data_IF_427620656714
#
_entry.id   IF_427620656714
#
_cell.length_a   1.000
_cell.length_b   1.000
_cell.length_c   1.000
_cell.angle_alpha   90.00
_cell.angle_beta   90.00
_cell.angle_gamma   90.00
#
_symmetry.space_group_name_H-M   'P 1'
#
loop_
_entity.id
_entity.type
_entity.pdbx_description
1 polymer ?
#
# COMPACT_ATOMS: atom_id res chain seq x y z
N UNK A 1 12.42 -16.83 -5.47
CA UNK A 1 13.89 -16.31 -5.61
C UNK A 1 13.61 -15.40 -6.69
N UNK A 2 14.28 -14.05 -6.20
CA UNK A 2 14.26 -12.65 -6.78
C UNK A 2 15.28 -13.39 -8.40
N UNK A 3 14.70 -12.43 -9.20
CA UNK A 3 15.34 -12.60 -10.31
C UNK A 3 15.38 -11.61 -10.76
N UNK A 4 16.67 -11.24 -11.74
CA UNK A 4 17.47 -9.96 -11.90
C UNK A 4 17.15 -9.67 -12.99
N UNK A 5 16.71 -7.99 -13.55
CA UNK A 5 16.27 -7.36 -14.61
C UNK A 5 16.98 -6.65 -14.87
N UNK A 6 18.03 -6.97 -16.43
CA UNK A 6 18.21 -5.08 -16.87
C UNK A 6 17.61 -4.74 -17.48
N UNK A 7 17.31 -3.35 -16.77
CA UNK A 7 15.95 -2.58 -17.46
C UNK A 7 16.26 -0.99 -17.76
N UNK A 8 17.77 -1.19 -18.36
CA UNK A 8 18.72 0.29 -19.29
C UNK A 8 17.73 0.60 -20.19
N UNK A 9 17.19 -0.36 -20.95
CA UNK A 9 16.69 -0.25 -22.38
C UNK A 9 14.94 0.31 -22.05
N UNK A 10 14.19 -0.02 -21.00
CA UNK A 10 13.27 -0.20 -20.68
C UNK A 10 12.36 1.48 -20.48
N UNK A 11 10.82 1.70 -21.29
CA UNK A 11 10.84 3.10 -21.18
C UNK A 11 10.42 3.71 -20.14
N UNK A 12 10.63 4.36 -19.42
CA UNK A 12 10.00 5.42 -18.33
C UNK A 12 9.10 6.06 -18.67
N UNK A 13 8.00 6.24 -17.85
CA UNK A 13 6.62 6.73 -17.79
C UNK A 13 6.47 7.68 -17.19
N UNK A 14 7.25 9.15 -17.51
CA UNK A 14 7.16 10.18 -16.10
C UNK A 14 5.99 10.94 -16.11
N UNK A 15 5.16 10.88 -17.11
CA UNK A 15 3.67 11.05 -16.56
C UNK A 15 2.93 10.96 -15.94
N UNK A 16 3.08 9.58 -15.31
CA UNK A 16 2.19 9.01 -14.21
C UNK A 16 2.95 9.27 -13.01
N UNK A 17 2.03 10.13 -12.26
CA UNK A 17 1.83 10.93 -10.67
C UNK A 17 2.30 9.18 -9.83
N UNK A 18 3.82 9.02 -9.28
CA UNK A 18 3.94 8.10 -7.89
C UNK A 18 3.78 9.14 -6.50
N UNK A 19 3.02 8.27 -5.70
CA UNK A 19 3.13 8.75 -4.12
C UNK A 19 4.03 8.07 -3.94
N UNK A 20 4.37 8.77 -2.60
CA UNK A 20 5.65 8.40 -1.37
C UNK A 20 6.44 9.49 -1.46
N UNK A 21 7.51 9.52 -0.75
CA UNK A 21 8.36 10.16 -0.89
C UNK A 21 10.30 9.83 -1.55
N UNK A 22 10.08 8.36 -1.79
CA UNK A 22 11.35 8.01 -2.77
C UNK A 22 10.98 7.98 -4.09
N UNK A 23 12.37 7.86 -4.74
CA UNK A 23 12.57 8.20 -6.42
C UNK A 23 11.44 6.37 -6.82
N UNK A 24 10.40 6.80 -7.40
CA UNK A 24 9.84 5.64 -7.44
C UNK A 24 9.37 5.78 -9.15
N UNK A 25 9.85 5.29 -10.34
CA UNK A 25 10.24 5.40 -11.86
C UNK A 25 9.11 4.45 -12.08
N UNK A 26 7.87 4.91 -12.98
CA UNK A 26 6.89 3.83 -13.35
C UNK A 26 7.73 3.36 -14.96
N UNK A 27 7.85 2.51 -14.95
CA UNK A 27 8.74 1.36 -16.52
C UNK A 27 7.73 0.38 -17.25
N UNK A 28 8.24 0.83 -18.52
CA UNK A 28 7.21 -0.40 -19.46
C UNK A 28 8.15 -1.20 -20.16
N UNK A 29 8.16 -2.93 -19.75
CA UNK A 29 9.13 -3.40 -20.02
C UNK A 29 8.41 -3.70 -21.71
N UNK A 30 9.64 -2.96 -22.97
CA UNK A 30 9.68 -3.17 -24.34
C UNK A 30 8.93 -4.21 -24.86
N UNK A 31 9.12 -5.72 -24.60
CA UNK A 31 8.77 -7.01 -25.02
C UNK A 31 7.35 -6.62 -24.82
N UNK A 32 6.92 -7.01 -23.58
CA UNK A 32 5.39 -7.43 -23.02
C UNK A 32 4.90 -6.45 -22.68
N UNK A 33 5.01 -5.20 -22.90
CA UNK A 33 4.06 -4.13 -22.30
C UNK A 33 3.13 -4.21 -21.30
N UNK A 34 4.21 -5.58 -19.88
CA UNK A 34 3.54 -4.94 -18.87
C UNK A 34 4.38 -3.74 -18.20
N UNK A 35 3.47 -2.74 -16.64
CA UNK A 35 4.07 -1.41 -15.95
C UNK A 35 4.87 -2.01 -15.17
N UNK A 36 6.00 -1.58 -14.64
CA UNK A 36 6.85 -1.96 -13.52
C UNK A 36 6.78 -0.97 -12.63
N UNK A 37 6.96 -0.87 -11.31
CA UNK A 37 7.52 -0.28 -10.36
C UNK A 37 9.06 -0.28 -10.28
N UNK A 38 10.29 0.48 -10.19
CA UNK A 38 11.27 0.60 -9.89
C UNK A 38 11.55 1.40 -9.06
N UNK A 39 12.35 1.26 -7.74
CA UNK A 39 12.72 1.70 -6.81
C UNK A 39 13.76 1.39 -5.86
N UNK A 40 14.62 2.76 -6.01
CA UNK A 40 15.87 2.58 -5.25
C UNK A 40 15.88 3.11 -3.81
N UNK A 41 17.08 2.71 -3.51
CA UNK A 41 17.13 3.01 -1.75
C UNK A 41 17.25 4.93 -1.73
N UNK A 42 16.84 4.65 -0.63
CA UNK A 42 16.53 6.50 -0.48
C UNK A 42 18.14 7.07 0.36
N UNK A 43 18.13 7.68 -0.25
CA UNK A 43 19.79 8.61 -0.01
C UNK A 43 19.58 10.05 -0.03
N UNK A 44 19.70 10.61 1.32
CA UNK A 44 19.83 12.18 1.29
C UNK A 44 20.82 12.64 2.50
N UNK A 45 21.48 14.05 2.43
CA UNK A 45 22.19 14.35 3.56
C UNK A 45 22.67 13.75 4.92
N UNK A 46 21.66 13.19 5.72
CA UNK A 46 21.16 12.81 6.62
C UNK A 46 20.61 11.63 7.40
N UNK A 47 20.33 11.06 5.86
CA UNK A 47 19.51 9.69 5.98
C UNK A 47 20.60 9.11 4.20
N UNK A 48 20.91 7.18 5.49
CA UNK A 48 21.59 6.92 3.71
C UNK A 48 21.15 5.46 4.23
N UNK A 49 19.51 4.92 3.78
CA UNK A 49 18.96 3.51 4.00
C UNK A 49 19.39 2.42 2.59
N UNK A 50 20.99 2.60 2.09
CA UNK A 50 21.34 1.88 1.08
C UNK A 50 20.64 0.51 1.25
N UNK A 51 20.32 -0.38 1.78
CA UNK A 51 19.50 -1.35 2.30
C UNK A 51 18.12 -1.65 2.02
N UNK A 52 17.55 -0.89 1.91
CA UNK A 52 16.20 -0.56 1.68
C UNK A 52 15.43 -1.19 0.84
N UNK A 53 16.01 -1.66 -0.63
CA UNK A 53 15.38 -2.14 -1.83
C UNK A 53 15.69 -3.57 -1.63
N UNK A 54 16.69 -4.13 -0.63
CA UNK A 54 17.02 -5.48 -0.12
C UNK A 54 16.37 -5.64 1.01
N UNK A 55 15.92 -4.54 1.75
CA UNK A 55 14.70 -5.24 2.91
C UNK A 55 13.76 -5.55 2.04
N UNK A 56 13.09 -4.58 1.04
CA UNK A 56 12.07 -4.90 0.16
C UNK A 56 11.65 -6.30 -0.26
N UNK A 57 12.72 -6.88 -1.02
CA UNK A 57 12.65 -8.13 -1.68
C UNK A 57 12.89 -9.34 -0.80
N UNK A 58 13.63 -8.95 -0.08
CA UNK A 58 13.90 -10.04 1.21
C UNK A 58 12.38 -10.22 2.00
N UNK A 59 11.43 -9.05 2.43
CA UNK A 59 10.34 -9.03 3.16
C UNK A 59 9.47 -9.78 1.92
N UNK A 60 9.40 -9.67 0.58
CA UNK A 60 8.78 -10.55 -0.47
C UNK A 60 8.58 -11.78 -0.43
N UNK A 61 10.39 -12.53 -0.53
CA UNK A 61 10.26 -13.41 -0.52
C UNK A 61 9.97 -14.19 0.68
N UNK A 62 10.56 -13.82 1.64
CA UNK A 62 10.01 -14.45 3.12
C UNK A 62 8.44 -14.23 3.14
N UNK A 63 7.64 -13.22 2.93
CA UNK A 63 6.12 -13.45 3.08
C UNK A 63 5.46 -14.16 2.10
N UNK A 64 5.80 -14.75 0.81
CA UNK A 64 4.90 -15.54 0.23
C UNK A 64 5.76 -16.94 0.70
N UNK A 65 7.14 -17.47 1.29
CA UNK A 65 7.43 -18.44 2.06
C UNK A 65 6.61 -19.04 3.16
N UNK A 66 6.16 -17.83 4.25
CA UNK A 66 5.45 -18.06 5.16
C UNK A 66 3.72 -18.24 4.39
N UNK A 67 3.47 -18.10 3.00
CA UNK A 67 2.00 -18.09 2.52
C UNK A 67 1.37 -16.80 2.68
N UNK A 68 1.77 -15.89 2.85
CA UNK A 68 1.48 -14.07 2.98
C UNK A 68 1.15 -14.14 1.37
N UNK A 69 0.13 -13.30 1.02
CA UNK A 69 -0.20 -12.46 -0.57
C UNK A 69 0.59 -11.45 -0.90
N UNK A 70 2.10 -11.57 -0.77
CA UNK A 70 2.79 -10.29 -0.92
C UNK A 70 3.15 -9.98 -2.54
N UNK A 71 3.48 -8.70 -2.75
CA UNK A 71 3.72 -8.03 -3.84
C UNK A 71 4.78 -8.64 -4.15
N UNK A 72 5.33 -9.15 -5.24
CA UNK A 72 6.85 -9.64 -5.85
C UNK A 72 7.64 -8.84 -5.80
N UNK A 73 8.83 -8.54 -5.65
CA UNK A 73 9.59 -7.93 -5.90
C UNK A 73 11.38 -8.41 -6.47
N UNK A 74 11.71 -7.93 -7.46
CA UNK A 74 13.10 -8.36 -7.97
C UNK A 74 13.70 -7.59 -8.05
N UNK A 75 15.10 -8.08 -8.41
CA UNK A 75 16.63 -6.92 -8.99
C UNK A 75 16.49 -6.75 -9.97
N UNK A 76 16.27 -5.32 -9.94
CA UNK A 76 16.74 -4.03 -10.78
C UNK A 76 17.74 -3.23 -11.61
N UNK A 77 18.82 -2.85 -12.32
CA UNK A 77 19.47 -2.22 -12.74
C UNK A 77 19.07 -1.43 -14.02
N UNK A 78 19.21 -0.03 -14.01
CA UNK A 78 18.79 1.22 -15.31
C UNK A 78 20.47 1.72 -15.80
N UNK A 79 21.13 1.32 -15.96
CA UNK A 79 22.61 1.63 -16.37
C UNK A 79 23.52 2.85 -15.17
N UNK A 80 22.75 3.22 -14.46
CA UNK A 80 23.02 4.08 -12.71
C UNK A 80 23.12 3.48 -11.85
N UNK A 81 21.93 3.17 -11.43
CA UNK A 81 21.77 2.37 -9.70
C UNK A 81 20.81 1.15 -10.27
N UNK A 82 21.18 0.30 -8.93
CA UNK A 82 20.32 -0.99 -8.63
C UNK A 82 19.39 -0.94 -7.35
N UNK A 83 18.30 -1.18 -7.47
CA UNK A 83 17.29 -1.15 -6.85
C UNK A 83 16.43 -2.27 -7.06
N UNK A 84 15.30 -2.30 -6.57
CA UNK A 84 13.75 -3.67 -6.67
C UNK A 84 13.27 -2.88 -7.93
N UNK A 85 12.65 -3.72 -8.17
CA UNK A 85 11.28 -3.79 -9.17
C UNK A 85 10.34 -4.86 -9.10
N UNK A 86 9.11 -3.97 -9.27
CA UNK A 86 7.61 -4.64 -8.90
C UNK A 86 6.74 -4.95 -9.71
N UNK A 87 6.21 -5.52 -10.81
CA UNK A 87 4.82 -5.14 -11.37
C UNK A 87 3.79 -4.42 -11.22
N UNK A 88 2.93 -3.62 -11.80
CA UNK A 88 2.03 -2.92 -11.36
C UNK A 88 0.78 -4.21 -10.64
N UNK A 89 0.49 -4.09 -9.68
CA UNK A 89 -0.91 -4.70 -9.22
C UNK A 89 -2.16 -4.15 -10.02
N UNK A 90 -2.19 -3.26 -10.85
CA UNK A 90 -2.98 -2.08 -11.58
C UNK A 90 -2.86 -2.37 -13.08
N UNK A 91 -4.09 -2.38 -13.75
CA UNK A 91 -4.02 -1.97 -15.03
C UNK A 91 -4.93 -1.51 -15.29
N UNK A 92 -3.95 -0.21 -16.02
CA UNK A 92 -4.85 1.29 -16.37
C UNK A 92 -6.15 0.82 -17.87
N UNK A 93 -7.04 1.57 -16.99
CA UNK A 93 -8.23 1.31 -17.96
C UNK A 93 -9.23 0.47 -17.51
N UNK A 94 -9.21 -0.72 -16.90
CA UNK A 94 -9.24 -2.00 -16.11
C UNK A 94 -9.76 -1.86 -14.46
N UNK A 95 -8.73 -1.95 -14.01
CA UNK A 95 -8.89 -1.48 -12.68
C UNK A 95 -8.02 -0.54 -11.98
N UNK A 96 -8.42 -0.10 -10.45
CA UNK A 96 -8.10 1.09 -9.57
C UNK A 96 -7.32 0.22 -8.76
N UNK A 97 -6.40 0.92 -7.69
CA UNK A 97 -5.98 0.66 -6.03
C UNK A 97 -6.82 1.82 -5.67
N UNK A 98 -7.34 1.41 -4.68
CA UNK A 98 -8.03 2.35 -3.68
C UNK A 98 -6.85 2.33 -2.25
N UNK A 99 -5.83 3.19 -2.06
CA UNK A 99 -5.24 3.20 -0.55
C UNK A 99 -6.12 3.96 0.34
N UNK A 100 -6.27 3.07 1.76
CA UNK A 100 -6.31 2.96 2.98
C UNK A 100 -6.80 4.38 3.27
N UNK A 101 -6.00 5.27 2.92
CA UNK A 101 -5.99 6.51 3.27
C UNK A 101 -7.79 7.40 2.56
N UNK A 102 -7.66 6.69 2.01
CA UNK A 102 -9.19 6.96 0.86
C UNK A 102 -10.04 6.89 1.55
N UNK A 103 -10.21 5.49 2.26
CA UNK A 103 -11.55 5.02 3.19
C UNK A 103 -11.08 6.14 4.60
N UNK A 104 -9.86 5.39 5.36
CA UNK A 104 -9.84 6.80 6.61
C UNK A 104 -10.33 7.82 6.47
N UNK A 105 -10.34 8.70 5.24
CA UNK A 105 -10.52 9.82 5.56
C UNK A 105 -11.86 10.39 5.00
N UNK A 106 -12.42 9.21 3.83
CA UNK A 106 -13.98 8.81 3.69
C UNK A 106 -14.82 9.07 4.66
N UNK A 107 -14.38 7.83 5.94
CA UNK A 107 -14.92 7.60 6.68
C UNK A 107 -15.01 8.95 7.98
N UNK A 108 -13.82 9.45 8.35
CA UNK A 108 -13.44 10.37 9.42
C UNK A 108 -12.83 11.73 9.10
N UNK A 109 -13.52 12.68 8.75
CA UNK A 109 -12.76 14.04 8.15
C UNK A 109 -12.04 14.91 9.28
N UNK A 110 -12.07 14.37 10.33
CA UNK A 110 -10.82 14.34 11.51
C UNK A 110 -9.97 14.15 11.45
N UNK A 111 -9.95 12.89 10.49
CA UNK A 111 -8.35 12.06 10.60
C UNK A 111 -7.69 13.15 8.84
N UNK A 112 -6.78 13.30 9.60
CA UNK A 112 -5.94 14.19 8.59
C UNK A 112 -4.46 13.56 8.08
N UNK A 113 -3.99 13.00 7.21
CA UNK A 113 -2.92 11.83 7.47
C UNK A 113 -1.74 13.26 7.10
N UNK A 114 -2.26 14.73 6.65
CA UNK A 114 -0.71 15.35 6.32
C UNK A 114 -0.39 16.16 8.37
N UNK A 115 -1.16 15.71 9.00
CA UNK A 115 -0.52 16.35 10.12
C UNK A 115 -0.69 15.28 11.24
N UNK A 116 1.15 15.21 11.64
CA UNK A 116 1.46 14.56 12.77
C UNK A 116 0.76 14.40 13.67
N UNK A 117 0.13 15.34 14.44
CA UNK A 117 -1.05 14.84 15.48
C UNK A 117 -2.10 14.00 15.24
N UNK A 118 -2.42 13.78 13.87
CA UNK A 118 -3.25 12.47 13.56
C UNK A 118 -2.87 11.24 13.68
N UNK A 119 -1.65 10.96 13.59
CA UNK A 119 -0.72 10.12 12.89
C UNK A 119 -1.27 8.89 14.58
N UNK A 120 -1.53 9.42 15.65
CA UNK A 120 -1.92 8.95 16.97
C UNK A 120 -3.72 8.04 15.95
N UNK A 121 -3.93 8.58 15.70
CA UNK A 121 -5.87 8.57 14.90
C UNK A 121 -5.57 7.07 14.28
N UNK A 122 -4.59 6.75 13.40
CA UNK A 122 -4.30 5.74 12.62
C UNK A 122 -4.25 4.32 13.60
N UNK A 123 -4.84 3.70 13.93
CA UNK A 123 -5.09 2.77 14.57
C UNK A 123 -5.96 1.75 13.82
N UNK A 124 -5.82 0.07 14.23
CA UNK A 124 -6.79 -0.87 13.63
C UNK A 124 -8.36 -0.59 13.85
N UNK A 125 -8.72 -0.04 15.23
CA UNK A 125 -10.04 0.41 15.46
C UNK A 125 -10.79 0.86 14.30
N UNK A 126 -9.89 2.68 13.85
CA UNK A 126 -9.89 3.25 12.88
C UNK A 126 -10.18 3.08 11.42
N UNK A 127 -9.28 1.41 11.05
CA UNK A 127 -9.25 0.97 9.93
C UNK A 127 -10.34 -0.01 9.75
N UNK A 128 -10.70 -0.98 11.27
CA UNK A 128 -11.80 -1.79 10.81
C UNK A 128 -13.16 -1.11 11.11
N UNK A 129 -13.34 -0.38 11.52
CA UNK A 129 -14.71 0.82 11.48
C UNK A 129 -14.83 1.35 10.21
N UNK A 130 -13.91 1.90 9.57
CA UNK A 130 -13.88 2.36 8.31
C UNK A 130 -14.12 1.29 7.28
N UNK A 131 -13.81 0.48 7.10
CA UNK A 131 -14.21 -0.62 6.00
C UNK A 131 -15.59 -1.55 6.70
N UNK A 132 -15.87 -1.33 7.71
CA UNK A 132 -16.90 -1.46 8.21
C UNK A 132 -18.18 -0.67 7.40
N UNK A 133 -18.08 1.09 7.63
CA UNK A 133 -18.96 1.83 7.46
C UNK A 133 -18.84 1.65 5.60
N UNK A 134 -17.89 0.73 4.89
CA UNK A 134 -18.05 0.93 3.68
C UNK A 134 -18.46 -0.48 2.95
N UNK A 135 -19.12 -1.38 3.78
CA UNK A 135 -19.33 -3.17 3.89
C UNK A 135 -18.06 -3.93 3.37
N UNK A 136 -17.23 -3.55 3.53
CA UNK A 136 -15.96 -3.98 3.64
C UNK A 136 -15.49 -5.01 4.77
N UNK A 137 -16.01 -5.08 5.26
CA UNK A 137 -15.37 -6.03 6.62
C UNK A 137 -14.93 -7.35 6.54
N UNK A 138 -15.04 -8.09 5.29
CA UNK A 138 -14.68 -9.58 4.90
C UNK A 138 -13.06 -9.30 4.77
N UNK A 139 -12.45 -7.86 4.45
CA UNK A 139 -11.24 -7.57 4.26
C UNK A 139 -10.41 -7.16 5.70
N UNK A 140 -11.18 -7.25 6.90
CA UNK A 140 -10.60 -7.65 8.11
C UNK A 140 -9.56 -8.30 8.21
N UNK A 141 -9.56 -9.33 7.93
CA UNK A 141 -8.97 -10.50 7.83
C UNK A 141 -7.04 -10.00 7.65
N UNK A 142 -7.53 -9.92 6.40
CA UNK A 142 -6.20 -9.17 5.25
C UNK A 142 -5.20 -8.09 6.25
N UNK A 143 -6.13 -7.05 7.01
CA UNK A 143 -5.40 -6.15 7.68
C UNK A 143 -4.93 -6.69 9.01
N UNK A 144 -5.07 -8.22 9.41
CA UNK A 144 -4.82 -8.28 10.57
C UNK A 144 -3.55 -9.61 9.89
N UNK A 145 -3.64 -9.87 8.67
CA UNK A 145 -2.11 -10.83 8.71
C UNK A 145 -0.81 -9.97 8.24
N UNK A 146 -1.62 -8.47 7.65
CA UNK A 146 -0.36 -7.13 7.20
C UNK A 146 0.45 -7.03 9.03
N UNK A 147 -0.57 -7.09 10.11
CA UNK A 147 -0.52 -6.65 11.39
C UNK A 147 0.98 -7.96 11.58
N UNK A 148 0.55 -9.07 11.10
CA UNK A 148 1.33 -10.44 11.76
C UNK A 148 2.53 -10.44 10.99
N UNK A 149 2.60 -10.25 9.54
CA UNK A 149 4.08 -10.49 8.87
C UNK A 149 4.68 -8.87 9.19
N UNK A 150 3.94 -7.91 9.52
CA UNK A 150 5.39 -6.94 9.92
C UNK A 150 5.88 -6.82 11.08
N UNK A 151 4.87 -7.37 11.84
CA UNK A 151 5.48 -7.90 13.07
C UNK A 151 6.40 -8.90 13.01
N UNK A 152 6.75 -10.13 12.21
CA UNK A 152 7.91 -11.01 11.82
C UNK A 152 9.13 -10.27 11.22
N UNK A 153 8.37 -9.09 10.30
CA UNK A 153 10.32 -8.62 9.44
C UNK A 153 10.50 -7.48 10.40
N UNK A 154 9.35 -6.93 11.40
CA UNK A 154 9.94 -5.74 11.99
C UNK A 154 9.65 -4.51 11.34
N UNK A 155 8.56 -4.56 10.64
CA UNK A 155 7.92 -3.51 9.98
C UNK A 155 8.08 -2.16 10.77
N UNK A 156 8.38 -0.46 10.78
CA UNK A 156 7.86 0.14 10.87
C UNK A 156 7.59 1.49 10.57
N UNK A 157 6.80 1.38 9.49
CA UNK A 157 6.16 2.28 8.46
C UNK A 157 4.93 1.88 7.16
N UNK A 158 4.42 1.02 8.32
CA UNK A 158 2.87 0.27 7.63
C UNK A 158 1.85 1.67 7.65
N UNK A 159 1.98 2.91 6.88
CA UNK A 159 1.03 3.68 7.03
C UNK A 159 0.08 3.69 6.37
N UNK A 160 -0.91 4.13 5.69
CA UNK A 160 -2.38 4.19 5.33
C UNK A 160 -2.07 4.07 3.86
N UNK A 161 -0.96 4.74 3.16
CA UNK A 161 -0.92 4.57 1.82
C UNK A 161 -0.68 2.91 1.33
N UNK A 162 0.23 2.44 2.34
CA UNK A 162 0.69 0.83 2.36
C UNK A 162 -0.02 -0.31 2.32
N UNK A 163 -1.11 -0.11 1.92
CA UNK A 163 -2.58 -1.38 1.73
C UNK A 163 -3.53 -0.22 0.98
N UNK A 164 -4.24 -1.39 0.72
CA UNK A 164 -5.59 -1.18 -0.46
C UNK A 164 -6.36 -2.07 -0.86
N UNK A 165 -7.23 -1.40 -1.77
CA UNK A 165 -8.90 -2.26 -1.85
C UNK A 165 -8.53 -2.31 -3.83
N UNK A 166 -8.02 -3.28 -4.77
CA UNK A 166 -8.03 -3.36 -6.18
C UNK A 166 -9.39 -3.35 -6.99
N UNK A 167 -10.20 -2.49 -7.47
CA UNK A 167 -11.51 -2.82 -7.62
C UNK A 167 -11.68 -2.68 -9.47
N UNK A 168 -12.03 -3.57 -10.00
CA UNK A 168 -12.23 -3.50 -11.33
C UNK A 168 -13.14 -2.24 -11.81
N UNK A 169 -13.22 -1.50 -12.78
CA UNK A 169 -14.01 -0.10 -13.02
C UNK A 169 -15.51 -1.07 -13.62
N UNK A 170 -15.66 -1.86 -14.46
CA UNK A 170 -16.80 -2.74 -14.88
C UNK A 170 -17.68 -2.97 -13.40
N UNK A 171 -16.82 -3.58 -12.54
CA UNK A 171 -17.13 -3.58 -11.35
C UNK A 171 -18.02 -2.59 -10.66
N UNK A 172 -17.70 -1.50 -10.26
CA UNK A 172 -18.36 -0.21 -9.80
C UNK A 172 -19.43 0.40 -10.67
N UNK A 173 -19.21 0.22 -12.29
CA UNK A 173 -20.52 0.74 -12.59
C UNK A 173 -21.25 0.12 -12.89
N UNK A 174 -21.29 -1.55 -12.74
CA UNK A 174 -22.48 -2.61 -12.45
C UNK A 174 -23.25 -2.26 -10.70
N UNK A 175 -21.99 -1.56 -9.66
CA UNK A 175 -22.80 -1.38 -8.40
C UNK A 175 -23.09 -0.03 -8.69
N UNK A 176 -22.82 0.74 -9.13
CA UNK A 176 -23.96 1.90 -9.21
C UNK A 176 -25.28 2.11 -9.89
N UNK A 177 -25.35 0.79 -11.06
CA UNK A 177 -26.26 0.91 -12.04
C UNK A 177 -27.63 0.28 -11.07
N UNK A 178 -27.04 -0.36 -9.96
CA UNK A 178 -28.06 -1.73 -9.13
C UNK A 178 -28.50 -0.19 -7.71
N UNK A 179 -27.56 0.21 -7.81
CA UNK A 179 -28.44 1.32 -6.55
C UNK A 179 -29.32 1.88 -6.66
N UNK A 180 -29.24 2.41 -8.13
CA UNK A 180 -29.67 3.73 -8.78
C UNK A 180 -31.01 2.68 -9.56
N UNK A 181 -30.88 1.50 -9.63
CA UNK A 181 -32.06 0.75 -9.80
C UNK A 181 -33.01 0.66 -8.27
N UNK A 182 -32.91 0.65 -7.78
CA UNK A 182 -32.90 0.26 -6.36
C UNK A 182 -33.05 1.64 -5.68
N UNK A 183 -32.98 2.72 -6.28
CA UNK A 183 -33.76 4.01 -5.50
C UNK A 183 -32.35 4.35 -4.14
N UNK A 184 -31.22 3.38 -4.22
CA UNK A 184 -30.41 3.61 -2.63
C UNK A 184 -29.43 4.85 -3.27
N UNK A 185 -29.64 5.95 -2.88
CA UNK A 185 -28.76 7.14 -3.00
C UNK A 185 -27.97 6.99 -2.31
N UNK A 186 -27.78 6.54 -0.94
CA UNK A 186 -26.55 6.21 -0.40
C UNK A 186 -25.45 5.52 -1.23
N UNK A 187 -25.74 4.72 -1.27
CA UNK A 187 -24.80 3.38 -1.94
C UNK A 187 -24.28 4.59 -3.20
N UNK A 188 -24.65 4.89 -3.56
CA UNK A 188 -23.85 5.79 -5.09
C UNK A 188 -23.71 7.00 -4.66
N UNK A 189 -23.84 7.96 -3.42
CA UNK A 189 -23.15 8.77 -3.00
C UNK A 189 -21.87 8.25 -2.59
N UNK A 190 -21.80 6.99 -2.00
CA UNK A 190 -20.54 6.24 -1.06
C UNK A 190 -19.56 5.74 -2.20
N UNK A 191 -20.39 5.03 -3.59
CA UNK A 191 -19.27 4.76 -4.90
C UNK A 191 -19.26 6.01 -5.57
N UNK A 192 -19.87 7.26 -5.52
CA UNK A 192 -19.76 8.14 -6.20
C UNK A 192 -18.33 8.79 -5.67
N UNK A 193 -18.24 8.99 -3.99
CA UNK A 193 -16.91 9.24 -3.28
C UNK A 193 -15.81 8.74 -3.62
N UNK A 194 -15.85 6.96 -3.47
CA UNK A 194 -14.57 6.38 -4.21
C UNK A 194 -14.32 6.67 -5.40
N UNK A 195 -15.02 7.26 -6.47
CA UNK A 195 -14.85 7.32 -7.45
C UNK A 195 -14.76 8.94 -8.01
N UNK A 196 -15.32 10.16 -6.86
CA UNK A 196 -15.12 11.25 -6.88
C UNK A 196 -13.67 12.27 -6.25
N UNK A 197 -12.35 11.44 -6.18
CA UNK A 197 -11.91 12.11 -5.56
C UNK A 197 -10.81 12.95 -6.69
N UNK A 198 -11.67 13.49 -7.69
CA UNK A 198 -11.26 14.50 -8.49
C UNK A 198 -12.91 15.63 -7.99
N UNK A 199 -13.42 16.03 -7.33
CA UNK A 199 -14.02 17.21 -6.76
C UNK A 199 -14.25 17.50 -5.23
N UNK A 200 -13.91 18.78 -4.69
CA UNK A 200 -14.63 18.56 -3.44
C UNK A 200 -16.32 18.76 -3.45
N UNK A 201 -16.51 18.31 -2.88
CA UNK A 201 -18.14 18.62 -2.19
C UNK A 201 -18.75 18.48 -1.13
N UNK A 202 -19.06 19.13 -0.66
CA UNK A 202 -19.44 19.74 0.92
C UNK A 202 -20.25 18.41 2.02
N UNK A 203 -19.95 18.38 2.99
CA UNK A 203 -20.58 17.21 3.56
C UNK A 203 -21.52 18.06 4.85
N UNK A 204 -22.83 17.63 4.82
CA UNK A 204 -23.81 17.96 5.85
C UNK A 204 -24.76 17.40 5.24
N UNK A 205 -25.47 16.43 6.18
CA UNK A 205 -26.80 15.81 5.80
C UNK A 205 -26.77 13.76 5.80
N UNK A 206 -25.49 14.00 6.45
CA UNK A 206 -25.19 12.44 6.85
C UNK A 206 -25.43 11.19 7.89
N UNK A 207 -26.48 12.21 8.72
CA UNK A 207 -26.59 11.61 9.83
C UNK A 207 -28.11 10.63 9.94
N UNK A 208 -28.73 10.39 9.26
CA UNK A 208 -30.19 10.25 9.82
C UNK A 208 -31.07 8.57 9.50
N UNK A 209 -30.23 7.67 8.16
CA UNK A 209 -30.64 6.60 6.93
C UNK A 209 -30.29 5.47 7.33
N UNK A 210 -28.95 5.35 8.22
CA UNK A 210 -28.45 4.21 8.02
C UNK A 210 -28.48 3.42 8.69
N UNK A 211 -29.84 2.35 8.54
CA UNK A 211 -30.22 1.04 9.05
C UNK A 211 -30.35 0.03 8.53
N UNK A 212 -31.02 0.01 7.25
CA UNK A 212 -30.79 -1.60 6.25
C UNK A 212 -30.02 -1.63 5.29
N UNK A 213 -29.91 -2.28 4.36
CA UNK A 213 -29.20 -2.96 3.95
C UNK A 213 -27.67 -4.02 3.18
N UNK A 214 -27.88 -4.96 2.93
CA UNK A 214 -26.67 -5.94 2.46
C UNK A 214 -26.41 -5.96 1.01
N UNK A 215 -25.58 -4.84 0.79
CA UNK A 215 -25.16 -5.05 -0.74
C UNK A 215 -23.41 -5.42 -0.47
N UNK A 216 -22.83 -6.42 -0.80
CA UNK A 216 -21.10 -6.11 -0.61
C UNK A 216 -20.75 -5.57 -2.03
N UNK A 217 -19.80 -4.99 -1.25
CA UNK A 217 -18.77 -3.66 -2.56
C UNK A 217 -18.01 -4.80 -3.04
N UNK A 218 -17.53 -3.94 -4.55
CA UNK A 218 -16.63 -5.39 -4.79
C UNK A 218 -15.18 -4.86 -4.98
N UNK A 219 -14.50 -5.70 -5.14
CA UNK A 219 -12.99 -5.80 -5.09
C UNK A 219 -12.43 -6.72 -4.17
N UNK A 220 -11.00 -6.74 -4.38
CA UNK A 220 -9.80 -7.47 -3.55
C UNK A 220 -8.76 -6.62 -3.35
N UNK A 221 -8.66 -7.18 -1.80
CA UNK A 221 -7.64 -6.66 -0.71
C UNK A 221 -6.82 -6.51 -1.98
N UNK A 222 -5.68 -5.64 -1.95
CA UNK A 222 -4.44 -5.76 -2.73
C UNK A 222 -3.57 -6.74 -1.67
N UNK A 223 -2.22 -7.37 -2.46
CA UNK A 223 -0.80 -7.84 -1.99
C UNK A 223 -0.57 -6.63 -0.96
N UNK A 224 0.09 -7.54 -0.01
CA UNK A 224 0.71 -6.47 0.84
C UNK A 224 2.21 -6.35 -0.02
N UNK A 225 2.41 -4.45 -0.12
CA UNK A 225 3.63 -4.36 -0.89
C UNK A 225 4.33 -3.08 0.19
N UNK A 226 5.21 -2.35 -0.94
CA UNK A 226 6.15 -1.26 0.26
C UNK A 226 6.45 -1.78 2.13
N UNK A 227 7.23 -2.74 2.18
CA UNK A 227 7.46 -3.61 3.17
C UNK A 227 9.26 -3.15 3.13
N UNK A 228 9.85 -2.05 2.45
CA UNK A 228 11.05 -2.14 2.73
C UNK A 228 11.83 -1.29 3.96
N UNK A 229 10.77 -1.05 4.71
CA UNK A 229 10.88 0.29 6.19
C UNK A 229 10.93 -1.11 7.32
N UNK A 230 11.73 -1.99 6.90
CA UNK A 230 11.62 -3.10 8.09
C UNK A 230 13.35 -4.27 8.06
N UNK A 231 13.86 -4.98 8.78
CA UNK A 231 14.63 -5.24 8.82
C UNK A 231 16.43 -4.63 8.97
N UNK A 232 15.64 -3.66 9.70
CA UNK A 232 17.13 -2.93 10.60
C UNK A 232 17.82 -2.07 9.34
N UNK A 233 17.10 -1.75 8.39
CA UNK A 233 17.50 -1.10 7.20
C UNK A 233 18.02 0.28 7.27
N UNK A 234 18.23 0.79 8.32
CA UNK A 234 18.45 1.92 9.19
C UNK A 234 20.15 1.77 9.82
N UNK A 235 20.33 0.39 10.07
CA UNK A 235 21.56 -0.13 10.76
C UNK A 235 22.88 0.19 9.75
N UNK A 236 23.88 0.46 10.21
CA UNK A 236 25.40 0.34 9.44
C UNK A 236 25.75 -1.02 9.59
N UNK A 237 26.88 -0.96 8.87
CA UNK A 237 27.45 -2.18 8.82
C UNK A 237 28.04 -2.64 9.95
N UNK A 238 29.31 -1.66 10.33
CA UNK A 238 29.59 -1.78 11.69
C UNK A 238 28.88 -2.03 12.90
N UNK A 239 27.78 -1.27 12.73
CA UNK A 239 26.54 -1.77 13.91
C UNK A 239 25.98 -2.92 13.95
N UNK A 240 25.81 -3.82 12.71
CA UNK A 240 24.95 -5.09 12.39
C UNK A 240 26.28 -5.50 12.74
N UNK A 241 27.57 -6.04 12.46
CA UNK A 241 28.89 -6.58 13.27
C UNK A 241 28.91 -6.20 14.59
N UNK A 242 29.02 -5.38 15.29
CA UNK A 242 28.51 -5.30 17.10
C UNK A 242 27.64 -6.19 17.64
N UNK A 243 26.11 -6.11 17.04
CA UNK A 243 25.08 -6.36 17.36
C UNK A 243 25.15 -8.12 17.27
N UNK A 244 25.67 -8.88 16.37
CA UNK A 244 26.55 -9.98 16.07
C UNK A 244 27.54 -10.59 17.01
N UNK A 245 28.44 -9.85 17.65
CA UNK A 245 29.49 -9.93 18.74
C UNK A 245 28.69 -10.07 20.13
N UNK A 246 27.69 -9.20 20.43
CA UNK A 246 27.19 -8.93 21.60
C UNK A 246 25.72 -8.92 21.34
N UNK A 247 25.37 -10.14 22.35
CA UNK A 247 23.73 -10.73 22.71
C UNK A 247 23.07 -9.53 23.45
N UNK A 248 23.26 -8.75 24.54
CA UNK A 248 22.65 -7.36 24.76
C UNK A 248 22.19 -6.77 23.66
N UNK A 249 23.09 -6.01 22.89
CA UNK A 249 22.47 -5.28 21.76
C UNK A 249 21.46 -5.68 21.02
N UNK A 250 21.65 -6.95 20.31
CA UNK A 250 20.34 -8.10 19.26
C UNK A 250 19.02 -7.42 20.27
N UNK A 251 19.47 -8.38 21.56
CA UNK A 251 18.45 -8.56 22.51
C UNK A 251 17.12 -6.88 22.66
N UNK A 252 18.18 -5.97 22.55
CA UNK A 252 17.91 -4.45 23.03
C UNK A 252 17.30 -3.84 21.52
N UNK A 253 17.49 -4.49 20.60
CA UNK A 253 17.26 -4.34 19.02
C UNK A 253 15.38 -4.99 19.16
N UNK A 254 15.56 -6.51 19.51
CA UNK A 254 14.29 -7.73 19.25
C UNK A 254 13.27 -6.82 20.27
N UNK A 255 13.42 -6.20 21.31
CA UNK A 255 12.48 -5.76 22.52
C UNK A 255 11.93 -4.38 22.30
N UNK A 256 12.49 -3.70 21.30
CA UNK A 256 11.89 -2.25 20.89
C UNK A 256 10.57 -2.10 20.51
#
# INVERSE_FOLDING_TARGET
MADFYDITNWNEKPWFQTGGTRSKVIIENPENRKIYYFKTSLKKEKIDYKYEFWSEIIASEVGTLLGFDLLRYDIAFNSKEIGCISESMTQEGVNKLTEGVSYLTGYDTTYNPKDKNSKKQYTFQLIFEALGFFQLSRFAENIIQIIIFDSIIGNSDRHQENWGIITAYNDIIATIEIAKKEKKGFLEKQLFSLLAITSKAKRKDLEKVVKNLHLIMPGNFSQIYDSGSCLGRELSDEKTEQMLMDKSLIDTYIRK
#
